data_IF_982758501515
#
_entry.id   IF_982758501515
#
_cell.length_a   1.000
_cell.length_b   1.000
_cell.length_c   1.000
_cell.angle_alpha   90.00
_cell.angle_beta   90.00
_cell.angle_gamma   90.00
#
_symmetry.space_group_name_H-M   'P 1'
#
loop_
_entity.id
_entity.type
_entity.pdbx_description
1 polymer ?
#
# COMPACT_ATOMS: atom_id res chain seq x y z
N UNK A 1 20.26 4.74 42.93
CA UNK A 1 21.51 5.04 43.28
C UNK A 1 21.65 6.43 43.30
N UNK A 2 20.94 7.64 42.88
CA UNK A 2 20.85 8.82 43.19
C UNK A 2 20.69 9.29 44.19
N UNK A 3 19.79 8.62 45.21
CA UNK A 3 19.57 8.82 46.50
C UNK A 3 20.55 9.30 47.78
N UNK A 4 21.67 7.52 47.48
CA UNK A 4 22.07 7.60 48.56
C UNK A 4 23.45 8.51 48.38
N UNK A 5 23.67 9.50 47.56
CA UNK A 5 24.92 10.71 46.97
C UNK A 5 24.39 11.77 48.21
N UNK A 6 23.64 12.02 48.45
CA UNK A 6 23.54 13.30 48.93
C UNK A 6 23.85 13.19 50.22
N UNK A 7 24.13 12.90 51.08
CA UNK A 7 24.51 12.70 52.66
C UNK A 7 25.62 12.81 52.94
N UNK A 8 27.23 13.55 51.97
CA UNK A 8 28.59 13.37 52.22
C UNK A 8 29.41 14.84 52.19
N UNK A 9 28.82 15.48 51.91
CA UNK A 9 29.12 16.90 51.17
C UNK A 9 28.87 18.19 52.18
N UNK A 10 30.03 18.23 52.85
CA UNK A 10 29.69 19.37 53.66
C UNK A 10 30.90 20.28 53.61
N UNK A 11 31.08 20.77 52.13
CA UNK A 11 31.95 22.06 52.19
C UNK A 11 31.86 22.96 50.68
N UNK A 12 31.61 23.87 51.36
CA UNK A 12 30.76 24.99 49.82
C UNK A 12 30.89 24.87 48.55
N UNK A 13 32.27 24.81 48.57
CA UNK A 13 32.94 24.81 46.73
C UNK A 13 32.73 23.85 46.28
N UNK A 14 32.59 22.70 47.18
CA UNK A 14 32.46 21.18 46.35
C UNK A 14 30.98 20.66 45.76
N UNK A 15 29.81 21.64 46.76
CA UNK A 15 28.65 22.03 46.79
C UNK A 15 28.07 22.72 45.41
N UNK A 16 28.87 24.16 45.46
CA UNK A 16 28.40 24.67 44.10
C UNK A 16 29.01 23.74 42.66
N UNK A 17 30.17 23.32 42.65
CA UNK A 17 30.48 22.45 41.15
C UNK A 17 29.69 21.11 40.91
N UNK A 18 29.51 20.59 42.20
CA UNK A 18 27.80 19.55 42.17
C UNK A 18 26.57 20.15 41.29
N UNK A 19 26.47 21.09 42.38
CA UNK A 19 25.13 22.01 41.76
C UNK A 19 25.05 22.45 40.31
N UNK A 20 26.13 22.48 39.51
CA UNK A 20 26.54 23.46 38.46
C UNK A 20 26.72 21.94 37.48
N UNK A 21 27.14 20.30 37.80
CA UNK A 21 27.79 19.36 36.94
C UNK A 21 25.98 18.32 36.93
N UNK A 22 25.10 18.65 37.94
CA UNK A 22 23.71 18.87 37.76
C UNK A 22 23.10 19.06 36.59
N UNK A 23 23.11 20.24 36.69
CA UNK A 23 22.10 21.35 35.90
C UNK A 23 22.97 21.00 34.13
N UNK A 24 24.30 20.85 34.20
CA UNK A 24 24.75 20.54 32.82
C UNK A 24 23.86 18.89 32.34
N UNK A 25 23.86 17.93 33.15
CA UNK A 25 23.34 17.20 32.91
C UNK A 25 21.63 17.09 32.83
N UNK A 26 21.30 17.61 33.24
CA UNK A 26 19.83 17.88 33.23
C UNK A 26 19.33 18.90 31.55
N UNK A 27 20.27 19.66 31.54
CA UNK A 27 20.05 20.40 30.24
C UNK A 27 20.39 19.70 28.88
N UNK A 28 21.45 18.60 29.14
CA UNK A 28 22.12 17.78 28.29
C UNK A 28 21.15 16.42 27.64
N UNK A 29 20.16 15.87 29.11
CA UNK A 29 19.10 15.12 28.78
C UNK A 29 17.97 15.79 28.53
N UNK A 30 17.63 16.67 28.42
CA UNK A 30 16.16 17.47 27.61
C UNK A 30 16.53 17.69 26.32
N UNK A 31 17.72 17.84 25.85
CA UNK A 31 18.17 17.95 24.38
C UNK A 31 18.08 16.85 24.07
N UNK A 32 18.87 15.76 24.19
CA UNK A 32 18.46 14.17 24.18
C UNK A 32 17.26 13.87 23.47
N UNK A 33 16.20 14.09 24.70
CA UNK A 33 15.10 14.03 24.92
C UNK A 33 13.93 14.34 23.85
N UNK A 34 14.45 15.66 23.30
CA UNK A 34 13.76 16.95 22.19
C UNK A 34 14.34 16.17 21.29
N UNK A 35 15.45 15.91 21.13
CA UNK A 35 16.17 14.79 19.64
C UNK A 35 15.18 13.62 19.39
N UNK A 36 15.47 12.54 20.23
CA UNK A 36 14.40 11.64 20.27
C UNK A 36 12.67 12.12 20.15
N UNK A 37 12.57 12.72 20.31
CA UNK A 37 10.69 13.03 20.35
C UNK A 37 10.67 13.42 18.62
N UNK A 38 11.72 14.39 18.46
CA UNK A 38 11.87 14.78 16.90
C UNK A 38 11.69 14.00 15.85
N UNK A 39 13.07 12.97 16.27
CA UNK A 39 13.02 12.07 15.40
C UNK A 39 11.66 10.44 15.17
N UNK A 40 11.05 10.50 16.61
CA UNK A 40 10.07 9.42 16.41
C UNK A 40 9.05 10.62 15.76
N UNK A 41 8.41 11.57 15.72
CA UNK A 41 7.96 12.34 14.78
C UNK A 41 7.90 12.16 13.35
N UNK A 42 9.52 12.41 12.87
CA UNK A 42 10.04 12.39 11.82
C UNK A 42 9.35 10.93 10.88
N UNK A 43 9.70 10.01 11.59
CA UNK A 43 9.48 8.51 11.65
C UNK A 43 8.27 8.30 11.62
N UNK A 44 6.92 8.38 12.05
CA UNK A 44 5.72 8.77 12.12
C UNK A 44 5.49 9.43 11.01
N UNK A 45 5.66 10.56 10.35
CA UNK A 45 4.82 11.08 9.25
C UNK A 45 5.44 10.64 8.28
N UNK A 46 7.03 9.71 7.98
CA UNK A 46 7.58 9.12 6.85
C UNK A 46 6.35 7.72 6.56
N UNK A 47 5.93 7.37 7.69
CA UNK A 47 5.30 5.99 7.50
C UNK A 47 3.51 6.58 7.43
N UNK A 48 3.10 7.66 7.81
CA UNK A 48 1.87 8.28 7.82
C UNK A 48 1.98 8.59 5.83
N UNK A 49 3.11 9.18 5.59
CA UNK A 49 2.96 9.89 4.28
C UNK A 49 3.25 8.27 2.95
N UNK A 50 4.15 7.40 3.79
CA UNK A 50 4.20 6.10 2.68
C UNK A 50 2.83 5.44 2.43
N UNK A 51 1.34 5.42 3.61
CA UNK A 51 0.70 4.34 3.52
C UNK A 51 -0.67 5.15 2.77
N UNK A 52 -0.52 6.73 3.69
CA UNK A 52 -1.83 7.41 2.90
C UNK A 52 -1.73 7.86 1.55
N UNK A 53 -0.44 8.10 0.99
CA UNK A 53 -0.09 8.68 0.00
C UNK A 53 0.26 7.40 -1.05
N UNK A 54 1.35 6.84 -0.93
CA UNK A 54 2.11 6.64 -1.65
C UNK A 54 1.27 4.92 -2.12
N UNK A 55 1.22 4.46 -0.86
CA UNK A 55 0.74 2.76 -1.01
C UNK A 55 -0.65 2.78 -1.59
N UNK A 56 -1.66 4.03 -1.15
CA UNK A 56 -2.71 4.09 -2.04
C UNK A 56 -2.99 4.66 -2.96
N UNK A 57 -2.16 5.90 -3.62
CA UNK A 57 -2.24 5.82 -5.28
C UNK A 57 -1.81 4.65 -5.75
N UNK A 58 -0.97 3.75 -5.30
CA UNK A 58 -0.11 3.15 -6.14
C UNK A 58 -1.39 1.63 -6.84
N UNK A 59 -2.29 1.21 -5.34
CA UNK A 59 -3.31 0.51 -5.03
C UNK A 59 -4.21 1.34 -5.99
N UNK A 60 -4.64 2.77 -5.79
CA UNK A 60 -5.90 3.19 -6.48
C UNK A 60 -5.72 2.78 -8.47
N UNK A 61 -4.01 3.38 -8.85
CA UNK A 61 -3.96 3.41 -9.92
C UNK A 61 -3.93 1.81 -10.50
N UNK A 62 -3.50 0.96 -9.49
CA UNK A 62 -3.17 -0.84 -10.33
C UNK A 62 -5.07 -0.85 -10.67
N UNK A 63 -5.93 -0.66 -9.56
CA UNK A 63 -7.30 -1.59 -9.59
C UNK A 63 -7.26 -0.43 -10.78
N UNK A 64 -7.93 0.84 -10.94
CA UNK A 64 -8.44 0.92 -12.10
C UNK A 64 -8.45 0.78 -13.12
N UNK A 65 -6.39 0.21 -13.34
CA UNK A 65 -6.17 -0.13 -14.80
C UNK A 65 -6.83 -1.52 -14.94
N UNK A 66 -7.26 -2.62 -14.20
CA UNK A 66 -7.95 -3.75 -13.78
C UNK A 66 -8.87 -3.88 -14.11
N UNK A 67 -9.94 -2.94 -13.42
CA UNK A 67 -11.05 -2.77 -13.65
C UNK A 67 -11.58 -2.03 -15.08
N UNK A 68 -10.73 -1.19 -15.85
CA UNK A 68 -11.25 -0.99 -16.90
C UNK A 68 -11.24 -1.90 -18.30
N UNK A 69 -9.70 -2.60 -17.64
CA UNK A 69 -9.44 -3.71 -18.71
C UNK A 69 -10.71 -4.59 -18.54
N UNK A 70 -11.44 -5.44 -17.27
CA UNK A 70 -12.37 -6.22 -16.93
C UNK A 70 -13.60 -5.75 -17.70
N UNK A 71 -13.96 -4.34 -17.47
CA UNK A 71 -15.31 -4.00 -18.25
C UNK A 71 -15.13 -3.90 -19.68
N UNK A 72 -13.70 -3.59 -20.43
CA UNK A 72 -13.82 -3.68 -21.76
C UNK A 72 -13.93 -4.94 -22.78
N UNK A 73 -13.42 -5.80 -21.28
CA UNK A 73 -13.95 -7.84 -21.72
C UNK A 73 -15.33 -7.76 -21.43
N UNK A 74 -16.03 -7.21 -20.54
CA UNK A 74 -17.45 -7.46 -20.38
C UNK A 74 -17.90 -7.26 -21.97
N UNK A 75 -18.05 -5.68 -21.89
CA UNK A 75 -18.68 -5.09 -22.96
C UNK A 75 -18.26 -5.62 -23.96
N UNK A 76 -16.85 -6.37 -24.70
CA UNK A 76 -16.78 -6.80 -25.91
C UNK A 76 -17.35 -8.26 -26.20
N UNK A 77 -17.22 -9.33 -25.12
CA UNK A 77 -17.83 -10.56 -24.94
C UNK A 77 -19.33 -10.67 -25.09
N UNK A 78 -19.89 -9.75 -24.61
CA UNK A 78 -21.52 -9.58 -24.20
C UNK A 78 -21.73 -9.46 -25.72
N UNK A 79 -21.14 -7.98 -26.50
CA UNK A 79 -21.44 -7.65 -27.86
C UNK A 79 -21.43 -9.17 -28.98
N UNK A 80 -20.34 -9.56 -28.75
CA UNK A 80 -20.07 -10.57 -29.29
C UNK A 80 -20.92 -11.95 -29.53
N UNK A 81 -21.65 -12.58 -28.13
CA UNK A 81 -22.41 -13.25 -28.09
C UNK A 81 -23.49 -13.31 -28.04
N UNK A 82 -23.69 -12.04 -27.95
CA UNK A 82 -25.57 -11.45 -28.53
C UNK A 82 -25.83 -11.58 -29.79
N UNK A 83 -24.70 -11.04 -30.52
CA UNK A 83 -24.50 -11.26 -32.17
C UNK A 83 -24.58 -12.71 -32.85
N UNK A 84 -23.85 -13.32 -32.60
CA UNK A 84 -23.37 -14.91 -32.56
C UNK A 84 -24.86 -15.26 -32.39
N UNK A 85 -25.14 -15.25 -31.17
CA UNK A 85 -26.92 -15.99 -30.86
C UNK A 85 -27.83 -15.63 -31.94
N UNK A 86 -27.77 -14.09 -32.02
CA UNK A 86 -29.25 -13.34 -32.78
C UNK A 86 -28.85 -14.56 -34.22
N UNK A 87 -27.55 -14.50 -34.91
CA UNK A 87 -27.16 -14.81 -36.34
C UNK A 87 -27.52 -15.97 -36.05
N UNK A 88 -27.13 -17.13 -35.64
CA UNK A 88 -27.60 -18.59 -35.24
C UNK A 88 -28.51 -18.74 -35.26
N UNK A 89 -29.49 -17.80 -34.01
CA UNK A 89 -31.31 -18.37 -34.62
C UNK A 89 -32.06 -17.76 -35.42
N UNK A 90 -31.60 -16.88 -36.43
CA UNK A 90 -32.09 -16.10 -37.76
C UNK A 90 -31.47 -17.45 -38.08
N UNK A 91 -30.48 -17.53 -38.58
CA UNK A 91 -30.31 -18.66 -39.81
C UNK A 91 -31.19 -20.13 -39.87
N UNK A 92 -31.03 -20.55 -38.14
CA UNK A 92 -31.93 -21.88 -38.09
C UNK A 92 -32.96 -21.34 -38.51
N UNK A 93 -33.69 -20.51 -38.09
CA UNK A 93 -35.38 -20.31 -38.16
C UNK A 93 -35.41 -20.18 -39.67
N UNK A 94 -34.79 -19.61 -40.62
CA UNK A 94 -34.77 -19.92 -41.78
C UNK A 94 -34.82 -20.57 -42.23
N UNK A 95 -33.75 -22.10 -42.16
CA UNK A 95 -33.51 -23.20 -42.36
C UNK A 95 -34.88 -24.16 -42.17
N UNK A 96 -35.59 -23.75 -40.96
CA UNK A 96 -36.99 -24.52 -40.27
C UNK A 96 -37.84 -24.40 -41.07
N UNK A 97 -38.03 -22.90 -41.69
CA UNK A 97 -39.37 -21.86 -41.73
C UNK A 97 -39.90 -21.48 -40.27
N UNK A 98 -40.34 -20.30 -40.66
CA UNK A 98 -40.20 -18.65 -39.43
C UNK A 98 -41.84 -19.33 -38.64
N UNK A 99 -41.84 -19.59 -37.69
CA UNK A 99 -42.88 -19.62 -36.72
C UNK A 99 -42.88 -18.82 -35.50
N UNK A 100 -43.97 -18.95 -34.24
CA UNK A 100 -43.97 -18.31 -33.22
C UNK A 100 -43.20 -19.46 -32.33
N UNK A 101 -43.08 -20.59 -32.41
CA UNK A 101 -41.56 -21.38 -31.75
C UNK A 101 -40.43 -21.30 -31.77
N UNK A 102 -39.80 -20.62 -33.20
CA UNK A 102 -38.54 -20.17 -33.20
C UNK A 102 -38.28 -18.75 -32.43
N UNK A 103 -39.00 -17.90 -32.21
CA UNK A 103 -38.77 -16.77 -31.85
C UNK A 103 -38.90 -16.61 -30.27
N UNK A 104 -39.58 -17.72 -29.61
CA UNK A 104 -39.35 -17.99 -28.38
C UNK A 104 -38.07 -19.20 -27.84
N UNK A 105 -37.29 -20.07 -29.17
CA UNK A 105 -36.80 -20.78 -28.80
C UNK A 105 -35.25 -19.55 -28.48
N UNK A 106 -35.45 -18.48 -29.34
CA UNK A 106 -34.24 -17.52 -29.03
C UNK A 106 -34.45 -16.74 -28.05
N UNK A 107 -35.53 -16.22 -27.44
CA UNK A 107 -35.51 -15.72 -26.27
C UNK A 107 -35.07 -16.18 -25.16
N UNK A 108 -35.22 -17.62 -24.60
CA UNK A 108 -35.43 -18.13 -23.82
C UNK A 108 -34.30 -19.48 -23.22
N UNK A 109 -34.03 -19.78 -24.58
CA UNK A 109 -32.80 -20.68 -24.45
C UNK A 109 -31.69 -20.51 -24.87
N UNK A 110 -31.30 -20.17 -26.27
CA UNK A 110 -29.98 -19.84 -27.03
C UNK A 110 -29.47 -18.48 -26.63
N UNK A 111 -29.94 -17.62 -26.11
CA UNK A 111 -29.55 -16.31 -25.47
C UNK A 111 -28.89 -16.92 -23.85
N UNK A 112 -30.00 -17.43 -23.36
CA UNK A 112 -29.62 -18.15 -21.92
C UNK A 112 -28.21 -18.41 -21.97
N UNK A 113 -28.12 -19.70 -23.15
CA UNK A 113 -26.58 -20.50 -23.33
C UNK A 113 -25.40 -19.64 -23.78
N UNK A 114 -25.84 -18.80 -24.45
CA UNK A 114 -24.56 -18.12 -25.21
C UNK A 114 -24.39 -16.93 -24.41
N UNK A 115 -25.26 -16.29 -22.92
CA UNK A 115 -24.59 -15.54 -21.97
C UNK A 115 -23.86 -16.57 -21.16
N UNK A 116 -24.50 -17.52 -20.66
CA UNK A 116 -23.57 -18.80 -19.46
C UNK A 116 -22.52 -19.05 -20.45
N UNK A 117 -22.08 -19.27 -21.81
CA UNK A 117 -21.18 -19.73 -22.48
C UNK A 117 -19.96 -18.18 -22.26
N UNK A 118 -20.38 -17.19 -22.38
CA UNK A 118 -19.61 -15.81 -22.50
C UNK A 118 -19.19 -15.99 -20.75
N UNK A 119 -19.82 -15.91 -19.92
CA UNK A 119 -19.28 -15.71 -18.56
C UNK A 119 -18.58 -17.21 -18.16
N UNK A 120 -18.75 -18.30 -18.54
CA UNK A 120 -18.22 -19.33 -17.92
C UNK A 120 -16.64 -19.46 -18.49
N UNK A 121 -16.61 -19.31 -20.38
CA UNK A 121 -15.37 -19.62 -21.09
C UNK A 121 -14.75 -18.37 -21.40
N UNK A 122 -15.26 -16.81 -21.11
CA UNK A 122 -14.39 -15.59 -21.76
C UNK A 122 -14.14 -14.93 -20.10
N UNK A 123 -15.60 -14.22 -19.71
CA UNK A 123 -15.29 -13.40 -18.32
C UNK A 123 -14.84 -13.89 -17.54
N UNK A 124 -15.35 -14.99 -16.39
CA UNK A 124 -14.63 -15.79 -15.59
C UNK A 124 -12.98 -16.16 -15.86
N UNK A 125 -12.22 -16.26 -16.94
CA UNK A 125 -10.68 -16.60 -16.90
C UNK A 125 -10.74 -15.23 -17.03
N UNK A 126 -11.06 -14.31 -18.02
CA UNK A 126 -10.55 -13.20 -17.97
C UNK A 126 -10.32 -12.11 -16.29
N UNK A 127 -11.26 -12.17 -16.03
CA UNK A 127 -11.38 -11.60 -14.48
C UNK A 127 -10.51 -12.63 -13.68
N UNK A 128 -10.20 -14.12 -13.62
CA UNK A 128 -9.07 -14.66 -12.80
C UNK A 128 -7.78 -13.76 -13.32
N UNK A 129 -7.74 -14.53 -14.33
CA UNK A 129 -6.06 -13.46 -14.85
C UNK A 129 -5.84 -11.95 -14.57
N UNK A 130 -7.11 -11.27 -14.79
CA UNK A 130 -6.65 -9.39 -14.41
C UNK A 130 -6.68 -9.61 -12.95
N UNK A 131 -7.29 -10.62 -12.15
CA UNK A 131 -6.93 -10.41 -10.57
C UNK A 131 -5.47 -10.98 -10.21
N UNK A 132 -4.89 -11.83 -10.79
CA UNK A 132 -3.37 -12.66 -10.79
C UNK A 132 -2.54 -11.11 -11.49
N UNK A 133 -3.08 -10.23 -12.53
CA UNK A 133 -2.20 -9.41 -13.52
C UNK A 133 -2.16 -8.55 -11.94
N UNK A 134 -2.86 -7.84 -11.32
CA UNK A 134 -3.43 -7.03 -10.15
C UNK A 134 -2.47 -7.53 -9.04
N UNK A 135 -2.37 -8.44 -8.60
CA UNK A 135 -1.06 -8.73 -7.61
C UNK A 135 0.19 -9.15 -7.88
N UNK A 136 0.60 -9.25 -8.84
CA UNK A 136 1.69 -9.27 -9.63
C UNK A 136 2.34 -8.14 -9.84
N UNK A 137 1.17 -6.84 -10.17
CA UNK A 137 1.40 -5.47 -10.12
C UNK A 137 1.45 -5.00 -9.06
N UNK A 138 1.09 -5.38 -8.07
CA UNK A 138 1.18 -4.71 -6.66
C UNK A 138 2.59 -4.77 -5.78
N UNK A 139 2.57 -6.66 -6.08
CA UNK A 139 3.90 -6.84 -5.54
C UNK A 139 5.68 -6.33 -6.32
N UNK A 140 5.40 -6.45 -7.34
CA UNK A 140 6.50 -5.64 -8.07
C UNK A 140 6.62 -3.90 -7.81
N UNK A 141 5.54 -3.45 -7.41
CA UNK A 141 5.78 -1.69 -7.21
C UNK A 141 5.65 -1.46 -5.77
N UNK A 142 5.29 -3.00 -4.97
CA UNK A 142 5.45 -2.34 -3.57
C UNK A 142 6.74 -2.14 -3.45
N UNK A 143 7.71 -3.15 -3.79
CA UNK A 143 9.03 -3.05 -3.29
C UNK A 143 10.02 -1.63 -3.56
N UNK A 144 9.40 -0.93 -4.82
CA UNK A 144 9.88 0.12 -5.87
C UNK A 144 9.30 1.22 -4.92
N UNK A 145 7.80 1.23 -4.59
CA UNK A 145 7.67 2.61 -3.64
C UNK A 145 8.33 2.02 -2.46
N UNK A 146 8.59 1.31 -1.63
CA UNK A 146 8.89 0.88 -0.27
C UNK A 146 10.54 1.41 -0.33
N UNK A 147 11.61 1.01 -1.50
CA UNK A 147 12.86 1.22 -1.59
C UNK A 147 13.29 2.81 -0.71
N UNK A 148 12.85 4.21 -1.20
CA UNK A 148 12.97 5.29 -1.38
C UNK A 148 12.34 5.60 0.37
N UNK A 149 11.48 4.96 0.89
CA UNK A 149 10.80 5.35 2.57
C UNK A 149 11.90 4.38 3.33
N UNK A 150 12.38 3.13 3.42
CA UNK A 150 13.31 2.20 3.73
C UNK A 150 14.68 3.21 3.96
N UNK A 151 15.17 3.54 2.64
CA UNK A 151 16.24 4.11 2.61
C UNK A 151 16.66 5.23 3.36
N UNK A 152 15.19 6.16 3.42
CA UNK A 152 15.21 7.15 4.23
C UNK A 152 15.08 6.94 5.93
N UNK A 153 14.19 6.26 5.93
CA UNK A 153 14.24 5.55 7.54
C UNK A 153 16.01 5.06 8.08
N UNK A 154 16.43 4.67 7.18
CA UNK A 154 18.02 3.62 7.76
C UNK A 154 18.49 5.34 7.89
N UNK A 155 18.61 6.18 7.27
CA UNK A 155 19.63 7.16 7.27
C UNK A 155 19.11 8.18 8.39
N UNK A 156 17.62 8.41 9.15
CA UNK A 156 17.44 9.18 9.92
C UNK A 156 17.92 8.02 11.11
N UNK A 157 17.88 7.07 11.04
CA UNK A 157 18.39 5.55 12.17
C UNK A 157 19.97 6.21 12.14
N UNK A 158 20.83 5.86 11.27
CA UNK A 158 22.46 5.84 11.38
C UNK A 158 22.32 7.49 12.25
N UNK A 159 22.09 8.49 11.93
CA UNK A 159 21.81 10.03 12.72
C UNK A 159 21.54 9.94 14.23
N UNK A 160 20.98 8.88 14.32
CA UNK A 160 20.82 8.59 16.17
C UNK A 160 21.93 7.68 16.73
N UNK A 161 22.05 7.01 16.29
CA UNK A 161 23.61 5.89 16.45
C UNK A 161 25.14 6.53 16.32
N UNK A 162 25.37 7.87 15.89
CA UNK A 162 26.24 8.77 15.90
C UNK A 162 26.88 8.76 17.33
N UNK A 163 27.62 8.13 17.93
CA UNK A 163 27.96 8.26 19.05
C UNK A 163 28.49 9.61 19.74
N UNK A 164 27.70 10.66 20.42
CA UNK A 164 27.76 11.55 21.28
C UNK A 164 28.98 12.33 21.84
N UNK A 165 29.42 10.89 22.69
CA UNK A 165 30.55 10.67 22.74
C UNK A 165 32.39 10.96 22.09
N UNK A 166 31.99 11.33 21.14
CA UNK A 166 32.65 11.33 19.66
C UNK A 166 33.63 13.28 19.95
N UNK A 167 32.15 13.55 20.59
CA UNK A 167 32.12 15.30 20.48
C UNK A 167 32.88 15.72 21.82
N UNK A 168 32.20 15.05 22.71
CA UNK A 168 33.32 14.66 24.37
C UNK A 168 34.49 14.28 24.21
N UNK A 169 35.16 13.81 23.28
CA UNK A 169 36.48 12.93 22.89
C UNK A 169 37.46 14.47 22.07
N UNK A 170 36.54 15.38 21.20
CA UNK A 170 37.52 15.97 20.91
C UNK A 170 37.54 17.37 21.55
N UNK A 171 36.86 18.03 22.41
CA UNK A 171 36.98 18.99 23.85
C UNK A 171 38.30 18.80 24.78
N UNK A 172 38.74 17.47 25.20
CA UNK A 172 39.56 17.13 25.60
C UNK A 172 41.17 16.48 24.96
#
# INVERSE_FOLDING_TARGET
MVVAFKKKLKHPYVISEQSLGVKMLQEENAKQEKLERDHVQQITNMISNYINKDMSSLLEKIIKKEISSIGTTITRSLSQNIDKAITTSVTESFQKGVGDKALNQLENTVLQEALKTSVEATLVPAFEKSCKTMFEQIDANSKVVADPFVTQINNDLHDITEDPTKELSRLV
#
